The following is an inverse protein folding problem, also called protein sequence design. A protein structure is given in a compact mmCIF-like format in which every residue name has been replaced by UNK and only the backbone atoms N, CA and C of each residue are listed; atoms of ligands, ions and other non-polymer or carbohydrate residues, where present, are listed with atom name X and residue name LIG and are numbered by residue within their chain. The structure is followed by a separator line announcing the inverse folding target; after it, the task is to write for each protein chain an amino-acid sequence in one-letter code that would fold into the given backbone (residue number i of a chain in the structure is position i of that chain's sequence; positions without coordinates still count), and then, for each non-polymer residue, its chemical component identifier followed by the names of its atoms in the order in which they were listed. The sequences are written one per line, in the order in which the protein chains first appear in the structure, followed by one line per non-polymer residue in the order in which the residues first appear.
data_IF_254531256589
#
_entry.id   IF_254531256589
#
_cell.length_a   1.000
_cell.length_b   1.000
_cell.length_c   1.000
_cell.angle_alpha   90.00
_cell.angle_beta   90.00
_cell.angle_gamma   90.00
#
_symmetry.space_group_name_H-M   'P 1'
#
loop_
_entity.id
_entity.type
_entity.pdbx_description
1 polymer ?
#
# COMPACT_ATOMS: atom_id res chain seq x y z
N UNK A 1 -5.47 -2.11 9.83
CA UNK A 1 -5.98 -2.18 7.90
C UNK A 1 -4.56 -2.46 6.88
N UNK A 2 -3.79 -1.45 7.75
CA UNK A 2 -2.18 -1.13 6.62
C UNK A 2 -1.59 -2.64 6.23
N UNK A 3 -1.30 -3.40 7.44
CA UNK A 3 -0.73 -4.34 7.39
C UNK A 3 -1.51 -5.92 6.25
N UNK A 4 -2.64 -6.05 6.50
CA UNK A 4 -3.34 -6.55 5.38
C UNK A 4 -3.48 -5.84 3.83
N UNK A 5 -3.03 -4.45 3.71
CA UNK A 5 -2.61 -4.09 2.58
C UNK A 5 -1.56 -4.39 2.02
N UNK A 6 -0.51 -4.09 2.59
CA UNK A 6 0.90 -4.57 2.21
C UNK A 6 1.25 -6.20 1.89
N UNK A 7 -0.05 -6.91 2.77
CA UNK A 7 0.47 -8.55 2.37
C UNK A 7 -0.63 -8.27 1.15
N UNK A 8 -1.42 -7.61 0.56
CA UNK A 8 -2.63 -8.05 -1.28
C UNK A 8 -1.07 -7.42 -1.98
N UNK A 9 -0.47 -6.41 -1.96
CA UNK A 9 0.06 -5.95 -2.29
C UNK A 9 1.57 -7.04 -2.90
N UNK A 10 2.05 -7.92 -1.93
CA UNK A 10 2.81 -8.77 -2.13
C UNK A 10 2.55 -9.50 -3.09
N UNK A 11 1.03 -9.93 -3.19
CA UNK A 11 0.54 -11.22 -3.52
C UNK A 11 0.18 -10.59 -4.83
N UNK A 12 -0.26 -9.26 -5.54
CA UNK A 12 -0.44 -8.86 -6.75
C UNK A 12 1.55 -8.57 -6.96
N UNK A 13 1.86 -8.75 -6.51
CA UNK A 13 3.58 -8.71 -7.54
C UNK A 13 3.71 -9.73 -7.56
N UNK A 14 3.66 -11.00 -6.81
CA UNK A 14 4.77 -12.30 -6.89
C UNK A 14 3.51 -13.07 -7.95
N UNK A 15 2.19 -12.43 -8.27
CA UNK A 15 1.41 -13.52 -9.59
C UNK A 15 1.89 -12.50 -10.73
N UNK A 16 2.37 -10.85 -10.76
CA UNK A 16 2.60 -10.00 -11.56
C UNK A 16 4.05 -10.61 -11.97
N UNK A 17 4.89 -10.79 -11.50
CA UNK A 17 6.11 -11.33 -11.36
C UNK A 17 6.33 -12.42 -12.40
N UNK A 18 5.46 -13.27 -12.04
CA UNK A 18 5.05 -14.80 -12.73
C UNK A 18 4.80 -14.53 -14.08
N UNK A 19 3.93 -13.85 -14.60
CA UNK A 19 3.32 -13.33 -15.33
C UNK A 19 4.43 -12.85 -16.44
N UNK A 20 5.32 -11.49 -16.30
CA UNK A 20 6.16 -11.22 -16.87
C UNK A 20 7.69 -12.45 -17.30
N UNK A 21 7.88 -12.73 -16.44
CA UNK A 21 8.85 -14.12 -16.46
C UNK A 21 8.29 -15.53 -17.63
N UNK A 22 6.64 -15.40 -17.42
CA UNK A 22 6.00 -16.66 -18.56
C UNK A 22 6.06 -15.46 -19.81
N UNK A 23 6.27 -14.60 -19.99
CA UNK A 23 6.17 -13.65 -21.62
C UNK A 23 7.37 -13.07 -21.44
N UNK A 24 8.70 -13.50 -21.01
CA UNK A 24 9.76 -13.13 -21.17
C UNK A 24 10.28 -11.87 -21.05
N UNK A 25 9.23 -10.93 -20.63
CA UNK A 25 9.56 -9.53 -20.31
C UNK A 25 10.61 -9.43 -19.59
N UNK A 26 11.32 -8.14 -19.80
CA UNK A 26 12.29 -7.44 -18.46
C UNK A 26 11.32 -6.89 -17.44
N UNK A 27 12.46 -7.76 -15.95
CA UNK A 27 11.40 -7.26 -14.97
C UNK A 27 11.93 -5.48 -14.50
N UNK A 28 11.84 -4.73 -15.36
CA UNK A 28 11.86 -3.25 -14.83
C UNK A 28 10.34 -2.57 -14.73
N UNK A 29 9.56 -3.13 -15.09
CA UNK A 29 7.89 -2.90 -15.01
C UNK A 29 7.79 -3.58 -12.91
N UNK A 30 8.30 -4.74 -12.69
CA UNK A 30 8.52 -5.16 -11.26
C UNK A 30 8.99 -4.36 -10.31
N UNK A 31 9.81 -4.03 -10.70
CA UNK A 31 10.70 -2.86 -9.48
C UNK A 31 9.49 -1.46 -9.78
N UNK A 32 9.63 -0.89 -10.77
CA UNK A 32 9.13 0.27 -10.91
C UNK A 32 7.37 0.09 -10.13
N UNK A 33 6.42 -0.89 -10.15
CA UNK A 33 5.29 -0.89 -9.58
C UNK A 33 5.42 -1.37 -7.95
N UNK A 34 6.75 -2.01 -7.78
CA UNK A 34 7.40 -1.90 -5.89
C UNK A 34 7.28 -0.52 -5.44
N UNK A 35 8.26 0.41 -6.20
CA UNK A 35 8.09 1.63 -6.36
C UNK A 35 7.22 3.02 -5.67
N UNK A 36 5.83 2.49 -6.58
CA UNK A 36 4.80 3.16 -6.44
C UNK A 36 4.02 2.70 -5.14
N UNK A 37 3.94 1.46 -5.19
CA UNK A 37 3.13 0.60 -3.77
C UNK A 37 3.69 1.00 -2.25
N UNK A 38 4.82 1.22 -2.46
CA UNK A 38 5.45 1.60 -1.07
C UNK A 38 5.46 3.61 -0.61
N UNK A 39 5.53 4.38 -1.95
CA UNK A 39 4.72 5.25 -1.99
C UNK A 39 3.36 5.43 -1.18
N UNK A 40 2.22 4.79 -1.52
CA UNK A 40 0.98 4.60 -1.45
C UNK A 40 1.29 4.08 0.23
N UNK A 41 1.76 3.64 0.71
CA UNK A 41 2.41 2.64 2.05
C UNK A 41 2.40 4.10 3.01
N UNK A 42 3.19 4.86 2.56
CA UNK A 42 4.24 5.91 2.99
C UNK A 42 3.08 7.17 3.07
N UNK A 43 2.04 7.39 2.10
CA UNK A 43 1.05 8.39 2.54
C UNK A 43 0.33 7.95 3.12
N UNK A 44 -0.31 6.63 3.04
CA UNK A 44 -1.33 5.90 4.52
C UNK A 44 -1.14 6.39 5.51
N UNK A 45 0.41 5.93 5.99
CA UNK A 45 1.13 6.66 7.60
C UNK A 45 0.96 8.08 7.47
N UNK A 46 1.12 8.73 6.62
CA UNK A 46 1.73 10.15 6.54
C UNK A 46 -0.27 10.60 7.46
N UNK A 47 -1.06 10.31 6.48
CA UNK A 47 -2.42 10.35 6.93
C UNK A 47 -3.07 9.73 7.98
N UNK A 48 -2.19 8.62 8.94
CA UNK A 48 -2.93 8.29 9.82
C UNK A 48 -2.09 9.02 10.85
N UNK A 49 -1.49 9.33 11.51
CA UNK A 49 0.01 10.40 12.05
C UNK A 49 -1.09 11.87 12.24
N UNK A 50 -1.62 12.12 10.82
CA UNK A 50 -2.12 13.49 10.90
C UNK A 50 -4.25 13.27 11.86
N UNK A 51 -4.21 12.09 11.38
CA UNK A 51 -5.79 11.86 12.23
C UNK A 51 -5.24 11.72 13.76
N UNK A 52 -4.26 10.92 14.11
CA UNK A 52 -3.67 11.15 15.83
C UNK A 52 -3.87 12.29 16.23
N UNK A 53 -2.97 13.12 15.86
CA UNK A 53 -2.86 14.49 16.16
C UNK A 53 -4.13 15.51 16.48
N UNK A 54 -4.64 15.26 15.10
CA UNK A 54 -5.91 16.17 15.24
C UNK A 54 -7.30 15.37 16.34
N UNK A 55 -7.92 14.08 16.09
CA UNK A 55 -9.01 13.63 16.65
C UNK A 55 -8.20 12.34 18.00
N UNK A 56 -6.90 12.39 17.80
CA UNK A 56 -6.83 12.31 19.27
C UNK A 56 -6.62 10.53 19.47
N UNK A 57 -7.23 9.74 18.57
CA UNK A 57 -7.52 8.21 18.58
C UNK A 57 -7.47 7.78 17.23
N UNK A 58 -6.96 6.83 17.11
CA UNK A 58 -6.72 5.81 15.81
C UNK A 58 -8.16 4.52 15.23
N UNK A 59 -9.25 5.52 16.23
CA UNK A 59 -10.40 4.92 15.74
C UNK A 59 -11.40 5.51 14.88
N UNK A 60 -11.37 5.19 13.57
CA UNK A 60 -12.00 5.79 12.51
C UNK A 60 -13.63 6.19 12.71
N UNK A 61 -13.90 5.72 14.16
CA UNK A 61 -15.39 6.26 14.34
C UNK A 61 -15.57 7.61 14.96
N UNK A 62 -14.36 8.41 14.90
CA UNK A 62 -14.21 9.60 15.21
C UNK A 62 -14.53 10.93 14.05
N UNK A 63 -14.49 10.26 13.17
CA UNK A 63 -14.85 10.27 11.33
C UNK A 63 -16.69 10.54 11.47
N UNK A 64 -17.04 9.79 12.58
CA UNK A 64 -18.92 9.99 12.40
C UNK A 64 -19.29 10.97 13.00
N UNK A 65 -18.66 11.78 13.18
CA UNK A 65 -19.15 13.22 14.01
C UNK A 65 -19.14 14.50 13.02
N UNK A 66 -19.20 14.25 11.64
CA UNK A 66 -19.32 14.92 10.83
C UNK A 66 -19.75 14.43 9.26
#
# INVERSE_FOLDING_TARGET
MLLSLEFIVLMLFFLLFIYLNLLNYENYFSMMFLTFSVCEGALGLSILVSMIRTHGNDYFQSFSIM
#
